data_IF_843510622370
#
_entry.id   IF_843510622370
#
_cell.length_a   1.000
_cell.length_b   1.000
_cell.length_c   1.000
_cell.angle_alpha   90.00
_cell.angle_beta   90.00
_cell.angle_gamma   90.00
#
_symmetry.space_group_name_H-M   'P 1'
#
loop_
_entity.id
_entity.type
_entity.pdbx_description
1 polymer ?
#
# COMPACT_ATOMS: atom_id res chain seq x y z
N UNK A 1 -18.30 -17.67 12.90
CA UNK A 1 -16.88 -17.86 12.78
C UNK A 1 -16.44 -17.72 13.78
N UNK A 2 -15.20 -18.42 13.69
CA UNK A 2 -14.71 -18.93 14.92
C UNK A 2 -12.91 -18.81 14.52
N UNK A 3 -12.13 -17.82 15.10
CA UNK A 3 -11.22 -16.86 14.43
C UNK A 3 -10.34 -17.99 15.12
N UNK A 4 -8.53 -18.75 14.82
CA UNK A 4 -7.64 -19.51 14.81
C UNK A 4 -7.16 -18.23 15.85
N UNK A 5 -6.54 -17.21 15.52
CA UNK A 5 -5.81 -16.23 15.81
C UNK A 5 -6.48 -14.42 16.01
N UNK A 6 -6.01 -13.80 16.46
CA UNK A 6 -5.98 -12.42 16.91
C UNK A 6 -4.46 -11.55 16.65
N UNK A 7 -4.22 -10.53 15.48
CA UNK A 7 -3.33 -9.64 15.48
C UNK A 7 -3.62 -8.65 15.81
N UNK A 8 -2.40 -7.60 16.15
CA UNK A 8 -2.88 -6.20 16.74
C UNK A 8 -1.84 -5.81 15.59
N UNK A 9 -1.93 -4.60 15.12
CA UNK A 9 -1.69 -3.53 14.46
C UNK A 9 -1.29 -1.66 14.49
N UNK A 10 -0.45 -1.23 14.96
CA UNK A 10 -0.90 0.05 14.96
C UNK A 10 0.77 0.76 14.31
N UNK A 11 -0.61 1.96 13.79
CA UNK A 11 0.56 2.48 12.63
C UNK A 11 -0.12 4.23 12.53
N UNK A 12 0.65 5.06 11.73
CA UNK A 12 0.71 6.14 11.58
C UNK A 12 0.40 6.45 10.05
N UNK A 13 -0.34 6.71 9.58
CA UNK A 13 -1.03 7.10 8.08
C UNK A 13 -1.32 8.37 7.77
N UNK A 14 -0.39 8.64 7.03
CA UNK A 14 -0.78 9.90 5.83
C UNK A 14 -1.19 9.42 4.89
N UNK A 15 -2.84 10.09 4.42
CA UNK A 15 -3.59 9.81 2.93
C UNK A 15 -3.11 10.75 2.46
N UNK A 16 -3.59 10.71 1.21
CA UNK A 16 -3.69 12.05 -0.15
C UNK A 16 -4.78 10.86 -1.16
N UNK A 17 -5.28 12.43 -1.63
CA UNK A 17 -6.50 11.56 -2.32
C UNK A 17 -5.83 12.89 -3.48
N UNK A 18 -5.41 11.78 -5.09
CA UNK A 18 -4.97 12.11 -6.24
C UNK A 18 -5.75 12.04 -7.48
N UNK A 19 -5.95 13.17 -8.50
CA UNK A 19 -6.36 12.87 -9.51
C UNK A 19 -5.42 12.89 -10.76
N UNK A 20 -5.34 11.48 -10.99
CA UNK A 20 -4.48 11.34 -12.35
C UNK A 20 -5.28 11.10 -13.74
N UNK A 21 -4.71 11.53 -14.59
CA UNK A 21 -5.75 11.21 -15.56
C UNK A 21 -6.95 10.76 -15.73
N UNK A 22 -7.88 11.71 -14.44
CA UNK A 22 -9.54 11.33 -15.04
C UNK A 22 -9.68 10.02 -14.08
N UNK A 23 -8.60 9.78 -13.26
CA UNK A 23 -8.92 8.78 -12.21
C UNK A 23 -8.68 9.07 -10.74
N UNK A 24 -9.31 8.80 -9.69
CA UNK A 24 -9.00 9.24 -8.42
C UNK A 24 -8.51 8.41 -7.52
N UNK A 25 -7.26 8.58 -7.09
CA UNK A 25 -6.30 7.11 -6.74
C UNK A 25 -6.24 7.65 -5.03
N UNK A 26 -5.43 6.68 -4.35
CA UNK A 26 -5.77 6.95 -2.70
C UNK A 26 -4.38 6.57 -2.65
N UNK A 27 -3.58 7.54 -2.49
CA UNK A 27 -1.95 7.31 -1.70
C UNK A 27 -2.03 7.44 -0.18
N UNK A 28 -1.72 6.21 0.30
CA UNK A 28 -1.74 6.18 1.78
C UNK A 28 -0.03 6.05 1.98
N UNK A 29 1.24 6.34 2.86
CA UNK A 29 2.10 6.30 3.54
C UNK A 29 2.01 6.17 4.78
N UNK A 30 2.38 5.02 5.36
CA UNK A 30 2.32 4.05 6.15
C UNK A 30 3.73 4.08 7.12
N UNK A 31 3.56 4.36 8.52
CA UNK A 31 4.07 3.59 9.13
C UNK A 31 4.25 2.64 10.46
N UNK A 32 4.50 1.78 10.50
CA UNK A 32 4.03 0.41 11.89
C UNK A 32 5.40 0.91 12.84
N UNK A 33 4.19 0.96 14.27
CA UNK A 33 4.78 1.45 15.24
C UNK A 33 4.33 -0.03 15.77
N UNK A 34 3.55 -0.44 15.86
CA UNK A 34 3.16 -2.16 16.61
C UNK A 34 3.11 -3.20 15.77
N UNK A 35 3.79 -4.39 15.26
CA UNK A 35 5.41 -4.21 15.82
C UNK A 35 5.75 -3.01 14.88
N UNK A 36 6.82 -2.76 15.84
CA UNK A 36 7.74 -1.79 15.47
C UNK A 36 8.77 -2.20 13.99
N UNK A 37 8.04 -1.65 13.11
CA UNK A 37 8.73 -2.34 11.38
C UNK A 37 10.02 -0.74 11.10
N UNK A 38 10.52 -1.21 10.85
CA UNK A 38 11.67 0.17 10.79
C UNK A 38 11.70 0.14 8.91
N UNK A 39 10.70 -0.35 8.22
CA UNK A 39 10.58 -0.09 7.25
C UNK A 39 9.06 1.22 7.11
N UNK A 40 9.43 2.43 5.95
CA UNK A 40 7.74 2.88 5.54
C UNK A 40 7.11 2.45 4.37
N UNK A 41 6.17 2.51 4.49
CA UNK A 41 5.04 1.81 2.99
C UNK A 41 4.33 2.81 2.66
N UNK A 42 4.32 2.72 1.06
CA UNK A 42 3.66 3.29 0.07
C UNK A 42 2.58 2.44 -0.52
N UNK A 43 1.17 2.77 -0.13
CA UNK A 43 -0.09 2.01 -0.79
C UNK A 43 -0.68 3.16 -1.58
N UNK A 44 -0.54 2.57 -3.05
CA UNK A 44 -1.37 3.03 -4.12
C UNK A 44 -2.66 2.08 -4.30
N UNK A 45 -3.64 3.43 -4.49
CA UNK A 45 -5.02 2.60 -4.64
C UNK A 45 -6.43 3.11 -5.35
N UNK A 46 -7.09 2.93 -6.22
CA UNK A 46 -8.47 3.18 -6.71
C UNK A 46 -9.61 2.33 -6.61
N UNK A 47 -11.17 2.45 -6.74
CA UNK A 47 -11.71 2.04 -6.82
C UNK A 47 -11.73 1.05 -8.58
N UNK A 48 -12.47 -0.13 -8.56
CA UNK A 48 -12.65 -0.46 -9.70
C UNK A 48 -13.90 -0.96 -9.81
N UNK A 49 -14.38 -1.38 -11.27
CA UNK A 49 -15.82 -1.71 -11.64
C UNK A 49 -15.79 -2.94 -12.54
N UNK A 50 -14.74 -3.26 -13.03
CA UNK A 50 -14.68 -4.11 -14.03
C UNK A 50 -12.75 -4.77 -14.39
N UNK A 51 -12.58 -5.83 -14.63
CA UNK A 51 -11.54 -6.37 -15.10
C UNK A 51 -10.41 -5.33 -15.75
N UNK A 52 -11.46 -4.83 -17.32
CA UNK A 52 -10.71 -4.18 -18.14
C UNK A 52 -10.39 -2.81 -17.23
N UNK A 53 -11.02 -1.98 -16.34
CA UNK A 53 -10.61 -0.94 -15.69
C UNK A 53 -10.15 -1.08 -14.61
N UNK A 54 -9.75 -2.17 -13.96
CA UNK A 54 -8.42 -2.43 -13.14
C UNK A 54 -7.22 -2.62 -13.94
N UNK A 55 -7.45 -3.33 -15.10
CA UNK A 55 -5.89 -3.31 -16.03
C UNK A 55 -5.82 -1.74 -16.33
N UNK A 56 -6.53 -1.02 -16.60
CA UNK A 56 -6.17 0.38 -17.28
C UNK A 56 -5.63 1.39 -16.10
N UNK A 57 -6.21 0.90 -14.55
CA UNK A 57 -5.64 1.07 -13.38
C UNK A 57 -4.30 1.17 -12.96
N UNK A 58 -3.61 -0.40 -13.41
CA UNK A 58 -2.62 -0.91 -12.96
C UNK A 58 -1.70 -0.31 -13.42
N UNK A 59 -1.87 0.03 -14.89
CA UNK A 59 -0.88 0.69 -15.60
C UNK A 59 -0.67 2.03 -15.68
N UNK A 60 -1.68 2.93 -14.85
CA UNK A 60 -1.66 4.23 -14.26
C UNK A 60 -0.75 4.15 -12.89
N UNK A 61 -1.05 3.14 -12.11
CA UNK A 61 -0.13 3.09 -11.03
C UNK A 61 1.38 2.77 -11.34
N UNK A 62 1.79 2.30 -12.25
CA UNK A 62 2.90 2.05 -12.70
C UNK A 62 3.44 3.45 -12.99
N UNK A 63 3.01 4.31 -14.15
CA UNK A 63 3.44 5.30 -14.39
C UNK A 63 3.74 5.85 -12.84
N UNK A 64 2.37 6.13 -11.85
CA UNK A 64 2.48 7.17 -10.45
C UNK A 64 4.08 6.64 -9.94
N UNK A 65 4.20 5.32 -10.22
CA UNK A 65 5.65 4.65 -9.18
C UNK A 65 7.11 5.10 -10.17
N UNK A 66 6.99 5.07 -11.11
CA UNK A 66 8.21 5.77 -12.15
C UNK A 66 8.35 7.28 -11.58
N UNK A 67 7.10 7.87 -11.71
CA UNK A 67 7.50 9.44 -11.22
C UNK A 67 7.71 9.21 -9.93
N UNK A 68 7.23 8.68 -8.92
CA UNK A 68 8.17 8.96 -7.40
C UNK A 68 9.69 8.73 -7.37
N UNK A 69 9.68 7.64 -8.13
CA UNK A 69 11.22 7.07 -8.66
C UNK A 69 11.06 5.63 -7.54
N UNK A 70 10.01 5.24 -7.67
CA UNK A 70 9.82 3.74 -6.70
C UNK A 70 10.34 2.63 -7.81
N UNK A 71 11.18 1.46 -7.76
CA UNK A 71 11.23 0.73 -9.06
C UNK A 71 10.09 -0.40 -8.59
N UNK A 72 9.89 -0.96 -9.48
CA UNK A 72 8.51 -2.53 -9.65
C UNK A 72 9.25 -3.02 -8.64
N UNK A 73 10.35 -3.70 -8.69
CA UNK A 73 11.19 -4.89 -7.82
C UNK A 73 10.96 -4.27 -6.24
N UNK A 74 10.89 -3.36 -5.73
CA UNK A 74 10.17 -2.40 -4.58
C UNK A 74 8.81 -3.10 -4.43
N UNK A 75 7.96 -3.39 -5.22
CA UNK A 75 6.51 -4.12 -4.95
C UNK A 75 6.44 -5.18 -4.06
N UNK A 76 6.03 -5.01 -2.95
CA UNK A 76 5.64 -5.79 -1.93
C UNK A 76 4.44 -6.52 -2.38
N UNK A 77 3.85 -7.66 -1.51
CA UNK A 77 2.44 -8.67 -1.65
C UNK A 77 2.64 -9.51 -0.25
N UNK A 78 3.20 -8.77 0.31
CA UNK A 78 2.85 -9.41 1.97
C UNK A 78 2.74 -8.39 2.80
N UNK A 79 1.65 -8.70 3.84
CA UNK A 79 0.82 -8.08 4.38
C UNK A 79 2.55 -7.34 5.58
N UNK A 80 1.60 -6.39 6.44
CA UNK A 80 2.79 -5.75 7.92
C UNK A 80 3.12 -7.22 8.36
N UNK A 81 2.38 -7.74 9.02
CA UNK A 81 2.33 -8.65 10.13
C UNK A 81 2.99 -9.98 9.43
N UNK A 82 3.72 -9.61 8.07
CA UNK A 82 4.45 -11.12 7.44
C UNK A 82 6.32 -10.38 7.75
N UNK A 83 6.38 -9.23 7.91
CA UNK A 83 7.25 -8.42 8.21
C UNK A 83 7.93 -8.53 10.00
N UNK A 84 9.59 -9.27 9.57
CA UNK A 84 10.29 -9.37 10.92
C UNK A 84 9.86 -7.92 11.02
N UNK A 85 9.30 -7.24 13.18
CA UNK A 85 9.44 -6.55 13.57
C UNK A 85 11.29 -6.52 13.89
N UNK A 86 11.76 -4.60 14.20
CA UNK A 86 13.08 -4.52 15.27
C UNK A 86 13.66 -5.48 15.60
N UNK A 87 14.52 -5.79 15.65
CA UNK A 87 15.33 -6.88 16.78
C UNK A 87 15.39 -5.44 18.06
N UNK A 88 14.93 -5.71 19.13
CA UNK A 88 15.42 -4.97 20.69
C UNK A 88 16.67 -4.99 20.87
#
# INVERSE_FOLDING_TARGET
>A
FQPQEERELEKDRHRWHIHYQDVLFYVNMDRVLKPDLPQTFIEIKSRTWSASDAENKADRIKEMLDILGISLSDIIRMEYLDFQPAVE
#
